data_IF_416716381774
#
_entry.id   IF_416716381774
#
_cell.length_a   1.000
_cell.length_b   1.000
_cell.length_c   1.000
_cell.angle_alpha   90.00
_cell.angle_beta   90.00
_cell.angle_gamma   90.00
#
_symmetry.space_group_name_H-M   'P 1'
#
loop_
_entity.id
_entity.type
_entity.pdbx_description
1 polymer ?
#
# COMPACT_ATOMS: atom_id res chain seq x y z
N UNK A 1 -19.21 -1.38 2.86
CA UNK A 1 -17.48 -1.76 2.42
C UNK A 1 -17.85 -1.72 0.85
N UNK A 2 -18.40 -2.85 0.29
CA UNK A 2 -18.82 -3.38 -0.69
C UNK A 2 -18.98 -2.36 -1.92
N UNK A 3 -20.47 -1.30 -1.85
CA UNK A 3 -20.40 -0.58 -1.88
C UNK A 3 -19.85 1.04 -2.58
N UNK A 4 -19.05 1.30 -1.50
CA UNK A 4 -17.64 1.95 -1.12
C UNK A 4 -16.62 1.85 -2.31
N UNK A 5 -16.37 0.56 -2.44
CA UNK A 5 -15.01 0.02 -2.87
C UNK A 5 -15.53 -0.25 -4.53
N UNK A 6 -16.67 -0.20 -4.71
CA UNK A 6 -17.26 0.15 -6.37
C UNK A 6 -17.11 1.63 -6.86
N UNK A 7 -17.46 2.48 -5.65
CA UNK A 7 -17.36 3.77 -6.26
C UNK A 7 -15.77 3.87 -6.30
N UNK A 8 -15.02 3.66 -5.08
CA UNK A 8 -13.61 3.73 -5.38
C UNK A 8 -13.26 3.61 -6.88
N UNK A 9 -13.55 1.71 -7.46
CA UNK A 9 -13.23 1.54 -8.90
C UNK A 9 -13.33 2.41 -9.84
N UNK A 10 -14.98 3.01 -10.13
CA UNK A 10 -15.69 3.93 -10.69
C UNK A 10 -14.75 5.16 -10.85
N UNK A 11 -14.72 5.40 -9.39
CA UNK A 11 -13.84 6.90 -9.76
C UNK A 11 -11.94 6.80 -10.15
N UNK A 12 -11.75 5.71 -10.32
CA UNK A 12 -10.70 5.54 -10.17
C UNK A 12 -10.25 4.31 -11.99
N UNK A 13 -11.31 4.62 -12.46
CA UNK A 13 -11.26 3.73 -13.87
C UNK A 13 -11.12 2.65 -13.82
N UNK A 14 -11.21 1.72 -12.84
CA UNK A 14 -10.79 0.35 -12.87
C UNK A 14 -12.12 -0.92 -13.02
N UNK A 15 -11.62 -1.94 -13.50
CA UNK A 15 -13.05 -2.66 -13.79
C UNK A 15 -13.72 -2.55 -12.32
N UNK A 16 -15.04 -3.04 -12.80
CA UNK A 16 -15.84 -3.09 -11.68
C UNK A 16 -15.58 -4.92 -10.94
N UNK A 17 -14.75 -5.64 -11.41
CA UNK A 17 -14.40 -6.67 -10.15
C UNK A 17 -12.75 -6.15 -9.89
N UNK A 18 -12.60 -5.15 -10.05
CA UNK A 18 -10.96 -4.55 -9.92
C UNK A 18 -9.97 -5.26 -10.67
N UNK A 19 -10.01 -5.53 -11.49
CA UNK A 19 -9.02 -6.94 -12.06
C UNK A 19 -8.99 -7.87 -11.51
N UNK A 20 -9.44 -8.29 -10.96
CA UNK A 20 -9.21 -9.49 -9.94
C UNK A 20 -9.02 -10.68 -10.83
N UNK A 21 -9.89 -10.88 -11.77
CA UNK A 21 -9.90 -12.14 -12.77
C UNK A 21 -9.06 -11.76 -13.99
N UNK A 22 -8.07 -10.70 -14.56
CA UNK A 22 -7.01 -10.65 -15.20
C UNK A 22 -6.38 -11.65 -15.12
N UNK A 23 -5.55 -11.82 -16.16
CA UNK A 23 -4.53 -12.69 -15.94
C UNK A 23 -2.82 -11.77 -15.93
N UNK A 24 -3.07 -10.62 -16.74
CA UNK A 24 -2.15 -9.44 -16.64
C UNK A 24 -3.02 -8.09 -16.33
N UNK A 25 -2.61 -7.90 -15.46
CA UNK A 25 -3.07 -6.65 -15.08
C UNK A 25 -2.55 -5.50 -15.50
N UNK A 26 -2.80 -4.53 -16.03
CA UNK A 26 -2.67 -2.76 -16.54
C UNK A 26 -2.21 -1.77 -15.33
N UNK A 27 -0.71 -1.88 -15.59
CA UNK A 27 -0.28 -0.81 -14.06
C UNK A 27 -0.18 0.60 -14.65
N UNK A 28 -0.47 1.70 -14.82
CA UNK A 28 0.54 3.16 -15.19
C UNK A 28 1.11 3.30 -14.63
N UNK A 29 2.20 3.73 -14.88
CA UNK A 29 2.98 4.46 -14.34
C UNK A 29 3.72 5.99 -14.73
N UNK A 30 3.11 6.92 -14.31
CA UNK A 30 2.80 7.60 -14.94
C UNK A 30 2.64 7.81 -16.83
N UNK A 31 3.14 8.06 -17.62
CA UNK A 31 3.05 8.11 -18.97
C UNK A 31 3.06 6.66 -19.25
N UNK A 32 3.80 5.46 -18.67
CA UNK A 32 4.24 3.92 -19.11
C UNK A 32 3.24 3.06 -18.62
N UNK A 33 2.48 2.40 -19.67
CA UNK A 33 1.72 1.39 -18.92
C UNK A 33 2.54 -0.54 -19.01
N UNK A 34 2.86 -0.65 -18.04
CA UNK A 34 3.48 -2.11 -17.72
C UNK A 34 2.18 -3.15 -17.42
N UNK A 35 2.43 -4.29 -17.79
CA UNK A 35 1.25 -5.17 -17.05
C UNK A 35 1.94 -5.90 -16.23
N UNK A 36 2.07 -6.55 -15.13
CA UNK A 36 1.96 -7.26 -14.15
C UNK A 36 1.02 -8.69 -14.13
N UNK A 37 1.84 -9.70 -13.97
CA UNK A 37 1.51 -10.73 -14.04
C UNK A 37 0.45 -11.17 -12.77
N UNK A 38 -0.80 -11.40 -12.94
CA UNK A 38 -1.43 -11.35 -11.53
C UNK A 38 -2.04 -12.72 -10.72
N UNK A 39 -0.66 -12.91 -10.28
CA UNK A 39 0.02 -13.98 -9.24
C UNK A 39 -1.34 -14.37 -8.24
N UNK A 40 -1.28 -15.47 -7.89
CA UNK A 40 -2.51 -15.80 -6.68
C UNK A 40 -1.67 -15.15 -4.98
N UNK A 41 -0.60 -14.78 -5.03
CA UNK A 41 -0.36 -13.91 -4.07
C UNK A 41 -0.60 -12.29 -4.21
N UNK A 42 -1.08 -11.40 -5.79
CA UNK A 42 -1.53 -10.50 -5.58
C UNK A 42 -3.22 -10.84 -5.51
N UNK A 43 -3.08 -11.68 -5.95
CA UNK A 43 -4.59 -12.00 -6.26
C UNK A 43 -5.37 -12.10 -4.59
N UNK A 44 -5.05 -12.19 -3.78
CA UNK A 44 -5.01 -12.72 -2.49
C UNK A 44 -4.73 -11.38 -1.54
N UNK A 45 -4.02 -10.28 -1.84
CA UNK A 45 -3.62 -8.97 -1.16
C UNK A 45 -4.38 -8.08 -1.75
N UNK A 46 -4.46 -7.53 -3.22
CA UNK A 46 -5.10 -6.43 -3.68
C UNK A 46 -6.51 -6.66 -3.15
N UNK A 47 -7.78 -7.43 -3.27
CA UNK A 47 -8.66 -7.17 -2.62
C UNK A 47 -8.52 -6.19 -1.42
N UNK A 48 -7.75 -6.04 -0.15
CA UNK A 48 -7.57 -5.48 1.00
C UNK A 48 -6.88 -4.50 0.43
N UNK A 49 -5.93 -4.67 0.13
CA UNK A 49 -5.53 -2.73 -0.61
C UNK A 49 -6.44 -1.89 -1.37
N UNK A 50 -7.26 -2.26 -1.65
CA UNK A 50 -8.29 -1.88 -2.47
C UNK A 50 -9.58 -1.17 -1.55
N UNK A 51 -9.46 -1.79 -0.49
CA UNK A 51 -10.49 -1.66 0.87
C UNK A 51 -10.03 -0.86 1.60
N UNK A 52 -8.37 -0.94 1.42
CA UNK A 52 -8.08 -0.14 2.46
C UNK A 52 -7.81 1.62 2.19
N UNK A 53 -7.35 1.84 1.12
CA UNK A 53 -8.05 2.74 0.13
C UNK A 53 -9.10 3.46 0.29
N UNK A 54 -10.23 2.61 0.36
CA UNK A 54 -11.35 2.78 0.84
C UNK A 54 -11.79 3.70 2.45
N UNK A 55 -10.83 2.95 3.03
CA UNK A 55 -10.70 3.26 4.62
C UNK A 55 -10.28 4.24 5.22
N UNK A 56 -8.74 5.06 4.60
CA UNK A 56 -8.21 5.37 4.67
C UNK A 56 -8.52 7.02 3.79
N UNK A 57 -8.71 6.71 2.99
CA UNK A 57 -8.83 7.62 1.99
C UNK A 57 -7.99 8.17 1.24
N UNK A 58 -6.65 7.49 1.29
CA UNK A 58 -5.66 8.04 0.07
C UNK A 58 -6.49 7.40 -1.35
N UNK A 59 -6.18 8.48 -2.32
CA UNK A 59 -6.30 8.05 -3.51
C UNK A 59 -5.21 7.08 -4.49
N UNK A 60 -5.82 6.80 -5.42
CA UNK A 60 -5.18 5.70 -6.55
C UNK A 60 -3.40 6.69 -6.95
N UNK A 61 -3.41 8.31 -6.95
CA UNK A 61 -2.09 8.78 -7.78
C UNK A 61 -1.31 7.95 -6.90
N UNK A 62 0.37 8.40 -7.63
CA UNK A 62 1.73 7.92 -7.18
C UNK A 62 1.87 8.54 -5.39
N UNK A 63 1.07 9.48 -5.48
CA UNK A 63 1.69 10.09 -3.95
C UNK A 63 0.58 9.38 -2.74
N UNK A 64 -0.80 9.14 -3.43
CA UNK A 64 -1.91 8.24 -3.09
C UNK A 64 -1.65 6.90 -2.54
N UNK A 65 -0.78 5.93 -3.53
CA UNK A 65 0.26 4.86 -3.90
C UNK A 65 0.87 4.46 -2.20
N UNK A 66 1.83 5.62 -2.57
CA UNK A 66 3.16 5.96 -1.51
C UNK A 66 2.23 6.22 0.12
N UNK A 67 1.11 6.68 0.22
CA UNK A 67 0.70 7.31 1.65
C UNK A 67 0.19 5.57 2.07
N UNK A 68 -0.60 4.97 1.01
CA UNK A 68 -1.29 3.82 1.26
C UNK A 68 -0.26 2.73 2.29
N UNK A 69 0.90 2.43 1.09
CA UNK A 69 2.13 1.75 1.15
C UNK A 69 2.74 1.98 2.75
N UNK A 70 3.03 2.84 2.76
CA UNK A 70 3.62 3.41 4.17
C UNK A 70 2.74 3.54 5.43
N UNK A 71 1.22 3.38 5.49
CA UNK A 71 0.18 3.19 6.31
C UNK A 71 -0.19 1.72 6.16
N UNK A 72 -0.05 0.80 5.32
CA UNK A 72 0.32 -0.73 5.01
C UNK A 72 1.00 -1.30 6.15
N UNK A 73 2.50 -1.20 5.72
CA UNK A 73 3.58 -1.07 6.11
C UNK A 73 3.53 -0.91 7.64
N UNK A 74 3.29 0.28 8.11
CA UNK A 74 3.13 0.11 9.74
C UNK A 74 2.11 -0.36 10.60
N UNK A 75 0.85 -0.37 9.98
CA UNK A 75 -0.53 -1.09 10.20
C UNK A 75 -0.11 -2.62 9.76
N UNK A 76 0.42 -3.56 9.62
CA UNK A 76 1.04 -4.56 9.40
C UNK A 76 0.32 -5.22 8.16
N UNK A 77 1.08 -5.95 7.50
CA UNK A 77 1.11 -6.84 6.19
C UNK A 77 0.93 -7.87 5.74
N UNK A 78 0.83 -8.60 6.91
CA UNK A 78 1.41 -10.10 7.55
C UNK A 78 -0.59 -11.09 7.31
N UNK A 79 -0.97 -11.85 6.62
CA UNK A 79 0.01 -12.83 5.98
C UNK A 79 0.76 -12.49 4.63
N UNK A 80 0.29 -11.23 4.24
CA UNK A 80 0.10 -10.95 2.61
C UNK A 80 1.50 -10.09 2.13
N UNK A 81 2.65 -10.95 2.12
CA UNK A 81 3.73 -10.87 1.78
C UNK A 81 3.97 -9.98 0.52
N UNK A 82 3.29 -10.14 -0.49
CA UNK A 82 3.11 -9.16 -1.82
C UNK A 82 2.95 -8.09 -1.36
N UNK A 83 2.17 -7.71 -0.37
CA UNK A 83 1.75 -6.20 0.25
C UNK A 83 2.63 -5.58 0.07
N UNK A 84 3.39 -6.04 1.00
CA UNK A 84 4.80 -5.81 1.73
C UNK A 84 5.73 -5.59 0.51
N UNK A 85 6.03 -6.46 -1.28
CA UNK A 85 6.74 -6.33 -1.81
C UNK A 85 6.16 -5.56 -2.95
N UNK A 86 5.10 -4.81 -2.85
CA UNK A 86 4.14 -3.62 -4.05
C UNK A 86 4.70 -1.90 -2.90
N UNK A 87 4.18 -2.61 -1.38
CA UNK A 87 4.19 -1.46 -0.69
C UNK A 87 5.45 -0.34 -0.66
N UNK A 88 6.65 -1.13 -0.90
CA UNK A 88 8.46 -0.89 -0.48
C UNK A 88 8.82 -0.08 -1.60
N UNK A 89 8.55 -0.41 -3.36
CA UNK A 89 8.78 0.38 -4.23
C UNK A 89 7.35 1.90 -4.01
N UNK A 90 6.46 2.02 -3.97
CA UNK A 90 5.39 3.02 -3.82
C UNK A 90 6.54 3.87 -2.35
N UNK A 91 6.28 3.36 -1.36
CA UNK A 91 7.08 4.42 -0.43
C UNK A 91 8.37 4.61 -0.62
N UNK A 92 9.15 4.44 -1.51
CA UNK A 92 10.33 4.50 -2.18
C UNK A 92 10.04 5.67 -2.99
N UNK A 93 9.56 6.00 -4.22
CA UNK A 93 8.82 6.49 -4.26
C UNK A 93 8.46 8.42 -3.93
N UNK A 94 7.44 7.81 -3.16
CA UNK A 94 6.94 8.86 -2.50
C UNK A 94 7.65 9.65 -0.83
N UNK A 95 8.76 9.15 -0.86
CA UNK A 95 10.00 9.59 0.09
C UNK A 95 10.93 10.61 -1.08
N UNK A 96 11.02 10.49 -2.11
CA UNK A 96 11.26 11.53 -2.78
C UNK A 96 10.61 12.23 -3.76
N UNK A 97 8.94 12.41 -3.89
CA UNK A 97 8.07 13.62 -3.91
C UNK A 97 7.35 13.79 -3.01
N UNK A 98 7.23 13.64 -2.05
CA UNK A 98 6.08 13.85 -0.95
C UNK A 98 6.70 13.52 0.48
N UNK A 99 7.57 13.04 1.02
CA UNK A 99 7.52 12.66 2.27
C UNK A 99 7.46 12.70 3.72
N UNK A 100 6.65 14.18 3.77
CA UNK A 100 5.86 14.23 4.76
C UNK A 100 4.68 13.52 5.06
N UNK A 101 3.98 13.68 3.60
CA UNK A 101 3.04 13.16 3.00
C UNK A 101 2.83 11.47 4.01
N UNK A 102 3.83 11.05 3.39
CA UNK A 102 4.49 9.48 3.77
C UNK A 102 4.34 9.25 5.01
N UNK A 103 5.42 10.21 5.67
CA UNK A 103 5.43 10.00 7.31
C UNK A 103 4.07 10.04 7.92
N UNK A 104 3.28 11.27 7.64
CA UNK A 104 1.88 11.49 8.02
C UNK A 104 0.98 9.84 8.16
N UNK A 105 1.45 9.26 6.92
CA UNK A 105 0.54 8.02 6.44
C UNK A 105 1.03 6.80 7.14
N UNK A 106 2.49 7.00 7.50
CA UNK A 106 3.18 6.10 8.61
C UNK A 106 2.82 5.66 9.82
N UNK A 107 2.73 7.12 10.26
CA UNK A 107 2.03 7.82 11.94
C UNK A 107 1.18 7.13 11.75
N UNK A 108 0.23 6.97 11.00
CA UNK A 108 -1.29 6.56 10.87
C UNK A 108 -1.61 5.46 11.22
N UNK A 109 -0.61 4.69 10.54
CA UNK A 109 -0.62 2.84 9.96
C UNK A 109 0.00 2.26 11.80
N UNK A 110 0.88 3.31 12.17
CA UNK A 110 1.16 2.94 13.74
C UNK A 110 0.30 2.68 14.60
N UNK A 111 -0.84 3.57 14.61
CA UNK A 111 -1.88 3.82 15.42
C UNK A 111 -3.19 2.65 15.20
N UNK A 112 -3.14 1.98 14.28
CA UNK A 112 -4.28 1.51 14.18
C UNK A 112 -3.66 -0.06 13.25
N UNK A 113 -4.76 -0.65 12.74
CA UNK A 113 -4.61 -2.31 12.40
C UNK A 113 -4.89 -2.24 10.79
N UNK A 114 -4.41 -3.06 10.54
CA UNK A 114 -4.72 -3.27 8.61
C UNK A 114 -5.85 -4.26 8.29
N UNK A 115 -6.44 -4.64 7.85
CA UNK A 115 -7.50 -5.64 7.52
C UNK A 115 -6.96 -6.84 7.18
N UNK A 116 -5.11 -7.08 6.68
CA UNK A 116 -4.41 -8.41 5.94
C UNK A 116 -4.76 -9.34 7.31
N UNK A 117 -4.81 -9.11 8.44
CA UNK A 117 -5.09 -10.04 9.79
C UNK A 117 -6.25 -10.54 9.72
N UNK A 118 -6.96 -10.44 9.19
CA UNK A 118 -8.76 -10.91 9.19
C UNK A 118 -8.86 -11.35 7.69
N UNK A 119 -10.17 -12.32 7.57
CA UNK A 119 -10.30 -13.19 6.58
C UNK A 119 -11.67 -12.02 6.00
N UNK A 120 -11.51 -11.38 4.58
CA UNK A 120 -12.50 -10.68 4.20
C UNK A 120 -13.79 -11.77 4.11
N UNK A 121 -14.82 -11.79 5.22
CA UNK A 121 -15.93 -12.30 5.09
C UNK A 121 -17.04 -11.36 4.13
N UNK A 122 -18.19 -12.17 4.25
CA UNK A 122 -19.25 -11.29 3.48
C UNK A 122 -20.30 -10.51 4.69
N UNK A 123 -19.78 -10.50 5.95
CA UNK A 123 -19.67 -9.73 7.21
C UNK A 123 -19.52 -8.41 6.95
N UNK A 124 -18.16 -8.49 6.70
CA UNK A 124 -16.97 -7.24 6.74
C UNK A 124 -17.43 -6.58 5.05
N UNK A 125 -17.10 -7.53 4.77
CA UNK A 125 -17.99 -6.92 3.10
C UNK A 125 -19.11 -6.33 3.10
N UNK A 126 -20.18 -6.23 3.77
CA UNK A 126 -21.26 -5.68 3.94
C UNK A 126 -21.13 -4.28 5.47
N UNK A 127 -20.35 -4.43 5.83
CA UNK A 127 -20.42 -3.57 7.20
C UNK A 127 -19.76 -2.27 6.45
N UNK A 128 -20.79 -1.40 7.55
CA UNK A 128 -20.23 0.08 7.35
C UNK A 128 -19.04 0.71 7.25
N UNK A 129 -18.49 1.79 6.44
CA UNK A 129 -17.09 2.17 6.35
C UNK A 129 -16.64 2.33 7.87
N UNK A 130 -17.29 3.16 8.52
CA UNK A 130 -17.60 3.89 9.69
C UNK A 130 -17.13 2.87 10.96
N UNK A 131 -17.78 2.20 10.83
CA UNK A 131 -17.70 0.85 11.93
C UNK A 131 -16.14 -0.11 11.66
N UNK A 132 -15.83 0.22 10.32
CA UNK A 132 -14.52 -0.78 10.30
C UNK A 132 -13.96 0.22 10.44
N UNK A 133 -13.49 1.85 10.31
CA UNK A 133 -12.74 2.42 10.44
C UNK A 133 -12.46 2.49 12.30
N UNK A 134 -13.50 2.44 12.68
CA UNK A 134 -13.11 2.45 14.27
C UNK A 134 -12.86 0.84 14.74
N UNK A 135 -13.13 -0.36 14.44
CA UNK A 135 -12.54 -1.60 14.90
C UNK A 135 -11.44 -1.30 14.83
N UNK A 136 -10.64 -0.78 13.85
CA UNK A 136 -9.29 -1.34 13.36
C UNK A 136 -8.19 0.28 13.94
N UNK A 137 -9.59 1.03 14.60
CA UNK A 137 -8.81 1.89 15.25
C UNK A 137 -8.14 3.13 14.50
N UNK A 138 -8.75 3.56 13.14
CA UNK A 138 -8.29 4.42 12.19
C UNK A 138 -9.40 5.74 12.72
N UNK A 139 -8.07 6.44 13.03
CA UNK A 139 -8.51 8.03 13.44
C UNK A 139 -8.15 9.27 12.70
N UNK A 140 -8.65 10.39 12.34
CA UNK A 140 -7.70 11.38 11.69
C UNK A 140 -6.57 12.54 12.36
N UNK A 141 -7.17 12.42 13.92
CA UNK A 141 -6.64 12.91 14.81
C UNK A 141 -5.57 11.80 15.32
N UNK A 142 -4.41 12.00 15.32
CA UNK A 142 -3.62 11.31 15.67
C UNK A 142 -2.35 11.98 16.30
N UNK A 143 -2.29 13.16 16.81
CA UNK A 143 -1.71 14.44 18.04
C UNK A 143 -0.87 14.53 16.82
N UNK A 144 0.48 15.19 17.87
CA UNK A 144 1.44 15.98 17.84
C UNK A 144 2.38 14.02 17.52
N UNK A 145 3.51 14.28 16.54
CA UNK A 145 4.38 13.20 16.07
C UNK A 145 5.19 12.98 17.73
N UNK A 146 5.29 11.36 18.22
CA UNK A 146 6.32 11.41 18.96
C UNK A 146 7.93 11.04 18.57
N UNK A 147 8.96 10.86 19.41
CA UNK A 147 10.16 11.00 19.05
C UNK A 147 10.35 9.39 18.53
N UNK A 148 9.91 8.39 18.94
CA UNK A 148 9.29 7.04 18.15
C UNK A 148 8.78 7.14 16.89
N UNK A 149 8.19 7.62 16.47
CA UNK A 149 7.76 8.08 14.96
C UNK A 149 8.94 8.36 13.60
N UNK A 150 9.73 9.21 14.78
CA UNK A 150 10.88 9.67 14.04
C UNK A 150 11.98 8.20 13.49
N UNK A 151 12.04 7.28 14.89
CA UNK A 151 13.04 6.72 14.87
C UNK A 151 12.59 5.71 14.08
N UNK A 152 11.35 5.09 13.68
CA UNK A 152 10.69 3.77 13.41
C UNK A 152 10.43 4.43 12.05
N UNK A 153 10.41 5.55 11.44
CA UNK A 153 10.05 6.35 10.06
C UNK A 153 11.93 5.91 9.78
N UNK A 154 12.50 6.46 10.09
CA UNK A 154 14.12 6.25 9.64
C UNK A 154 14.18 5.07 9.34
N UNK A 155 14.08 4.37 10.60
CA UNK A 155 14.59 2.58 10.30
C UNK A 155 13.78 2.12 8.60
N UNK A 156 11.87 2.60 8.93
CA UNK A 156 11.48 1.67 7.55
C UNK A 156 12.02 3.00 6.27
N UNK A 157 12.59 4.02 6.00
CA UNK A 157 13.83 4.74 5.12
C UNK A 157 14.88 3.78 4.74
N UNK A 158 15.33 3.90 5.81
CA UNK A 158 16.96 2.96 5.57
C UNK A 158 16.68 1.56 4.82
N UNK A 159 15.63 0.63 5.54
CA UNK A 159 14.69 -0.33 5.21
C UNK A 159 14.31 -0.22 3.66
N UNK A 160 13.68 0.85 3.39
CA UNK A 160 12.93 0.53 2.07
C UNK A 160 14.02 1.15 0.66
N UNK A 161 14.78 1.81 1.65
CA UNK A 161 16.26 2.10 0.49
C UNK A 161 17.19 1.13 -0.13
N UNK A 162 17.60 0.10 1.24
CA UNK A 162 18.10 -0.98 1.05
C UNK A 162 17.55 -1.76 0.18
N UNK A 163 16.36 -2.09 0.23
CA UNK A 163 15.76 -3.34 -0.75
C UNK A 163 15.50 -2.72 -2.01
N UNK A 164 15.12 -1.86 -2.22
CA UNK A 164 15.33 -1.25 -4.01
C UNK A 164 16.36 -0.92 -4.28
N UNK A 165 17.65 -0.15 -3.61
CA UNK A 165 18.75 0.33 -4.21
C UNK A 165 19.61 -1.39 -4.41
N UNK A 166 20.03 -2.33 -3.39
CA UNK A 166 20.68 -3.58 -3.14
C UNK A 166 20.38 -3.93 -4.64
N UNK A 167 19.49 -4.65 -4.98
CA UNK A 167 19.37 -5.18 -6.48
C UNK A 167 19.74 -4.43 -7.60
N UNK A 168 19.71 -3.42 -7.42
CA UNK A 168 20.37 -2.78 -8.42
C UNK A 168 21.75 -2.52 -8.47
N UNK A 169 22.01 -2.28 -7.17
CA UNK A 169 24.03 -2.48 -7.19
C UNK A 169 24.12 -3.98 -7.56
N UNK A 170 23.38 -4.72 -7.05
CA UNK A 170 23.76 -6.03 -7.65
C UNK A 170 23.76 -6.24 -9.26
N UNK A 171 23.03 -5.97 -9.93
CA UNK A 171 22.97 -5.95 -11.22
C UNK A 171 23.96 -5.17 -12.08
N UNK A 172 24.60 -3.71 -11.66
CA UNK A 172 25.36 -3.16 -11.73
C UNK A 172 27.09 -3.66 -11.98
N UNK A 173 27.17 -4.29 -10.63
CA UNK A 173 28.47 -4.79 -10.14
C UNK A 173 28.59 -6.10 -11.11
N UNK A 174 27.57 -7.21 -10.88
CA UNK A 174 27.21 -8.02 -11.95
C UNK A 174 27.85 -8.20 -13.57
N UNK A 175 27.58 -6.93 -14.17
CA UNK A 175 26.89 -6.86 -15.24
C UNK A 175 28.93 -5.88 -15.57
N UNK A 176 29.55 -4.92 -14.60
CA UNK A 176 31.09 -4.82 -14.68
C UNK A 176 32.05 -5.85 -14.08
N UNK A 177 31.60 -6.94 -13.62
CA UNK A 177 32.12 -8.32 -13.25
C UNK A 177 32.52 -9.22 -14.09
N UNK A 178 31.44 -8.94 -15.00
CA UNK A 178 31.29 -10.04 -16.76
C UNK A 178 31.99 -9.44 -18.26
N UNK A 179 32.07 -7.81 -18.09
CA UNK A 179 32.65 -7.01 -19.41
C UNK A 179 34.05 -6.56 -18.48
#
# INVERSE_FOLDING_TARGET
MSEAREQYFIANGLPSDGGYGLEWVPVQLGRVRLYIYNSNARRRAVPYHDLHHVLTGYDASATGEAEIGAWELAAGTRPHWFATMINVPAVFIGLCVAPNRVFEAFRRGRRCRSLYGEPLTREVLASDVADVQRRLGLCDDIGEPLFSDYLTFAELCLVTIALVLAPLFLVVWFVRSVL
#
